data_IF_503267551002
#
_entry.id   IF_503267551002
#
_cell.length_a   1.000
_cell.length_b   1.000
_cell.length_c   1.000
_cell.angle_alpha   90.00
_cell.angle_beta   90.00
_cell.angle_gamma   90.00
#
_symmetry.space_group_name_H-M   'P 1'
#
loop_
_entity.id
_entity.type
_entity.pdbx_description
1 polymer ?
#
# COMPACT_ATOMS: atom_id res chain seq x y z
N UNK A 1 3.92 -20.55 -25.71
CA UNK A 1 4.03 -19.69 -24.88
C UNK A 1 4.75 -18.78 -24.73
N UNK A 2 3.90 -17.56 -25.43
CA UNK A 2 4.76 -16.41 -25.75
C UNK A 2 5.49 -16.04 -24.60
N UNK A 3 6.63 -14.82 -24.53
CA UNK A 3 7.08 -13.75 -23.80
C UNK A 3 5.86 -13.03 -23.37
N UNK A 4 5.03 -12.40 -23.85
CA UNK A 4 3.84 -11.69 -23.15
C UNK A 4 3.22 -12.55 -21.91
N UNK A 5 2.82 -13.80 -22.17
CA UNK A 5 2.22 -14.47 -21.01
C UNK A 5 3.08 -14.62 -19.80
N UNK A 6 4.12 -15.09 -20.14
CA UNK A 6 5.10 -14.76 -18.52
C UNK A 6 4.65 -13.25 -18.03
N UNK A 7 4.49 -12.79 -18.20
CA UNK A 7 4.40 -11.12 -17.68
C UNK A 7 3.31 -11.43 -16.84
N UNK A 8 1.94 -11.34 -17.25
CA UNK A 8 1.09 -11.49 -16.29
C UNK A 8 0.77 -12.49 -14.69
N UNK A 9 1.82 -13.50 -14.82
CA UNK A 9 2.05 -14.09 -13.42
C UNK A 9 2.62 -13.42 -12.63
N UNK A 10 4.01 -12.57 -12.91
CA UNK A 10 4.77 -11.73 -12.73
C UNK A 10 3.94 -10.48 -12.20
N UNK A 11 3.02 -9.89 -12.99
CA UNK A 11 2.14 -8.60 -12.29
C UNK A 11 1.23 -8.94 -11.04
N UNK A 12 0.43 -10.02 -11.27
CA UNK A 12 -0.18 -10.44 -10.13
C UNK A 12 0.70 -10.35 -9.29
N UNK A 13 1.73 -11.23 -9.05
CA UNK A 13 3.06 -11.81 -8.33
C UNK A 13 3.52 -10.01 -7.33
N UNK A 14 3.70 -9.42 -7.95
CA UNK A 14 3.65 -7.52 -7.73
C UNK A 14 3.06 -6.89 -7.13
N UNK A 15 1.63 -6.97 -8.04
CA UNK A 15 0.45 -6.53 -6.61
C UNK A 15 0.38 -7.35 -5.75
N UNK A 16 0.02 -8.33 -5.65
CA UNK A 16 0.34 -9.28 -4.37
C UNK A 16 0.97 -9.10 -3.16
N UNK A 17 2.56 -8.65 -3.17
CA UNK A 17 3.45 -7.93 -3.07
C UNK A 17 3.43 -7.15 -2.42
N UNK A 18 3.15 -6.17 -3.28
CA UNK A 18 3.20 -4.95 -3.06
C UNK A 18 1.23 -4.46 -1.46
N UNK A 19 0.98 -5.11 -1.88
CA UNK A 19 -0.94 -5.53 -1.21
C UNK A 19 -0.05 -5.59 0.27
N UNK A 20 0.91 -6.96 0.20
CA UNK A 20 1.62 -7.32 1.76
C UNK A 20 2.22 -6.27 2.37
N UNK A 21 3.00 -5.42 1.44
CA UNK A 21 3.76 -4.42 2.39
C UNK A 21 3.20 -3.06 2.76
N UNK A 22 1.96 -3.27 1.98
CA UNK A 22 1.08 -1.73 2.17
C UNK A 22 0.71 -2.38 3.60
N UNK A 23 0.10 -3.70 4.05
CA UNK A 23 -0.46 -4.37 4.93
C UNK A 23 0.58 -4.41 6.43
N UNK A 24 1.81 -4.37 5.87
CA UNK A 24 3.28 -4.06 6.80
C UNK A 24 2.96 -2.42 7.24
N UNK A 25 3.22 -2.17 6.54
CA UNK A 25 3.30 -0.38 7.02
C UNK A 25 2.07 -0.27 7.87
N UNK A 26 1.03 -0.35 7.57
CA UNK A 26 -0.44 -0.09 8.75
C UNK A 26 -0.13 -0.67 9.69
N UNK A 27 0.19 -2.28 9.72
CA UNK A 27 0.42 -2.74 11.55
C UNK A 27 1.90 -1.74 11.88
N UNK A 28 3.32 -1.78 11.17
CA UNK A 28 3.45 -0.93 12.28
C UNK A 28 3.26 0.25 12.55
N UNK A 29 2.77 1.22 11.74
CA UNK A 29 1.97 2.19 12.38
C UNK A 29 0.98 2.13 13.27
N UNK A 30 -0.20 1.51 13.88
CA UNK A 30 -0.64 0.71 14.28
C UNK A 30 0.26 0.11 15.96
N UNK A 31 0.88 -0.53 15.80
CA UNK A 31 1.99 -0.62 16.83
C UNK A 31 2.81 0.46 17.53
N UNK A 32 3.56 1.57 16.53
CA UNK A 32 3.85 2.74 17.03
C UNK A 32 3.30 3.59 17.89
N UNK A 33 1.71 3.70 17.41
CA UNK A 33 0.52 4.42 17.90
C UNK A 33 0.24 3.63 19.35
N UNK A 34 0.23 2.19 19.48
CA UNK A 34 0.26 1.50 21.06
C UNK A 34 1.43 2.36 21.39
N UNK A 35 2.64 2.04 21.25
CA UNK A 35 3.59 2.65 22.05
C UNK A 35 3.76 3.58 22.51
N UNK A 36 3.34 4.81 21.39
CA UNK A 36 2.85 6.32 21.93
C UNK A 36 2.19 6.55 22.78
N UNK A 37 0.80 5.29 23.08
CA UNK A 37 0.24 5.90 24.47
C UNK A 37 0.30 5.26 25.39
N UNK A 38 1.35 4.29 25.50
CA UNK A 38 1.86 3.59 26.75
C UNK A 38 2.94 5.17 27.38
N UNK A 39 4.00 5.38 26.42
CA UNK A 39 4.82 6.58 26.67
C UNK A 39 4.05 8.08 27.04
N UNK A 40 3.30 8.12 26.22
CA UNK A 40 2.05 9.16 27.06
C UNK A 40 1.75 9.25 28.61
N UNK A 41 2.11 8.42 29.52
CA UNK A 41 1.49 8.05 30.78
C UNK A 41 2.75 9.21 31.54
N UNK A 42 4.24 9.01 31.00
CA UNK A 42 5.20 9.59 31.54
C UNK A 42 5.72 11.12 31.71
N UNK A 43 4.65 11.87 30.53
CA UNK A 43 5.05 13.35 30.13
C UNK A 43 3.65 14.51 30.94
N UNK A 44 4.20 14.84 31.90
CA UNK A 44 3.66 16.09 32.86
C UNK A 44 3.81 17.59 32.03
N UNK A 45 2.72 18.03 32.51
CA UNK A 45 3.21 19.98 31.57
C UNK A 45 3.68 20.14 30.39
N UNK A 46 4.43 20.82 29.81
CA UNK A 46 4.99 21.13 28.72
C UNK A 46 5.85 20.30 27.85
N UNK A 47 6.04 18.87 28.61
CA UNK A 47 6.50 17.71 28.03
C UNK A 47 5.18 16.86 27.52
N UNK A 48 4.19 17.25 28.15
CA UNK A 48 3.01 16.65 27.01
C UNK A 48 2.85 17.29 25.90
N UNK A 49 2.46 18.94 26.06
CA UNK A 49 2.35 19.39 24.88
C UNK A 49 3.43 19.42 23.85
N UNK A 50 4.46 19.07 24.07
CA UNK A 50 5.31 18.64 23.09
C UNK A 50 4.92 16.83 22.44
N UNK A 51 4.48 16.17 23.37
CA UNK A 51 4.66 14.83 22.71
C UNK A 51 3.21 15.02 21.82
N UNK A 52 2.21 15.68 22.38
CA UNK A 52 0.99 16.10 21.98
C UNK A 52 1.25 16.40 20.55
N UNK A 53 2.05 17.45 20.20
CA UNK A 53 2.24 18.29 18.88
C UNK A 53 2.95 17.21 18.06
N UNK A 54 3.93 16.44 18.48
CA UNK A 54 4.65 15.07 17.62
C UNK A 54 3.24 14.05 17.18
N UNK A 55 2.99 13.67 18.28
CA UNK A 55 1.56 12.94 18.19
C UNK A 55 1.04 13.15 16.62
N UNK A 56 0.05 14.30 16.97
CA UNK A 56 -0.68 15.27 15.96
C UNK A 56 -0.11 14.84 14.26
N UNK A 57 1.32 15.80 14.62
CA UNK A 57 2.14 15.38 13.42
C UNK A 57 2.96 14.37 12.77
N UNK A 58 2.67 13.07 13.88
CA UNK A 58 2.72 11.31 13.18
C UNK A 58 1.28 10.97 12.83
N UNK A 59 0.66 11.48 13.36
CA UNK A 59 -1.40 10.97 12.69
C UNK A 59 -1.28 11.82 11.89
N UNK A 60 -0.89 12.83 11.00
CA UNK A 60 -0.87 13.69 9.79
C UNK A 60 -0.60 12.76 8.83
N UNK A 61 1.06 12.64 9.25
CA UNK A 61 1.93 11.89 8.34
C UNK A 61 1.20 10.46 7.76
N UNK A 62 1.23 9.39 8.53
CA UNK A 62 0.29 8.40 8.69
C UNK A 62 -0.88 8.30 7.80
N UNK A 63 -1.64 9.52 7.89
CA UNK A 63 -2.96 9.50 7.08
C UNK A 63 -2.50 9.83 5.52
N UNK A 64 -1.26 11.05 5.22
CA UNK A 64 -0.93 10.54 4.37
C UNK A 64 -0.39 9.41 3.63
N UNK A 65 0.27 8.79 4.23
CA UNK A 65 0.93 7.35 3.97
C UNK A 65 -0.36 6.47 3.43
N UNK A 66 -1.18 5.61 4.28
CA UNK A 66 -2.66 5.19 4.32
C UNK A 66 -2.94 5.73 2.61
N UNK A 67 -3.26 7.37 2.41
CA UNK A 67 -4.06 7.46 1.21
C UNK A 67 -3.01 7.26 0.00
N UNK A 68 -2.00 7.61 0.50
CA UNK A 68 -1.24 7.01 -0.71
C UNK A 68 -1.06 5.46 -1.29
N UNK A 69 -0.95 4.68 -0.19
CA UNK A 69 -1.08 3.31 -0.34
C UNK A 69 -2.07 2.75 -0.65
N UNK A 70 -3.48 3.41 -0.35
CA UNK A 70 -4.84 3.35 -1.12
C UNK A 70 -4.81 3.47 -2.91
N UNK A 71 -4.24 4.66 -3.38
CA UNK A 71 -4.21 5.31 -4.57
C UNK A 71 -3.25 4.32 -5.52
N UNK A 72 -1.51 3.88 -4.61
CA UNK A 72 -1.21 2.86 -5.39
C UNK A 72 -2.04 1.41 -5.41
N UNK A 73 -2.34 1.09 -4.21
CA UNK A 73 -3.47 -0.21 -4.71
C UNK A 73 -4.51 -0.21 -5.80
N UNK A 74 -4.79 1.09 -5.91
CA UNK A 74 -5.91 1.13 -7.10
C UNK A 74 -5.71 1.33 -8.79
N UNK A 75 -4.08 2.34 -8.37
CA UNK A 75 -3.49 2.24 -9.73
C UNK A 75 -2.88 0.89 -10.28
N UNK A 76 -2.35 0.27 -9.11
CA UNK A 76 -1.43 -1.29 -9.61
C UNK A 76 -3.00 -2.16 -9.94
N UNK A 77 -3.78 -2.30 -9.39
CA UNK A 77 -5.10 -2.99 -9.64
C UNK A 77 -5.83 -2.92 -11.32
N UNK A 78 -6.13 -1.81 -11.49
CA UNK A 78 -6.48 -1.23 -12.72
C UNK A 78 -5.03 -0.96 -13.87
N UNK A 79 -4.21 -0.89 -13.97
CA UNK A 79 -2.86 -1.17 -14.66
C UNK A 79 -2.66 -2.66 -15.11
N UNK A 80 -3.21 -3.67 -14.02
CA UNK A 80 -2.87 -4.84 -13.90
C UNK A 80 -4.55 -5.12 -14.38
N UNK A 81 -5.50 -5.13 -14.32
CA UNK A 81 -6.92 -5.20 -14.97
C UNK A 81 -6.81 -5.16 -16.70
N UNK A 82 -6.06 -3.49 -16.87
CA UNK A 82 -5.82 -2.96 -18.73
C UNK A 82 -4.63 -3.88 -19.21
N UNK A 83 -3.80 -4.58 -18.52
CA UNK A 83 -2.70 -4.99 -19.39
C UNK A 83 -3.26 -6.79 -19.61
N UNK A 84 -3.89 -7.37 -18.38
CA UNK A 84 -4.78 -8.87 -19.08
C UNK A 84 -5.84 -8.33 -19.69
N UNK A 85 -6.66 -7.60 -20.12
CA UNK A 85 -7.75 -7.13 -20.78
C UNK A 85 -6.89 -7.34 -22.02
N UNK A 86 -6.08 -6.21 -22.20
CA UNK A 86 -5.17 -6.19 -23.60
C UNK A 86 -4.56 -7.53 -24.09
N UNK A 87 -3.80 -8.44 -23.02
CA UNK A 87 -3.35 -9.58 -23.63
C UNK A 87 -4.31 -10.55 -24.03
N UNK A 88 -5.29 -10.40 -23.40
CA UNK A 88 -6.34 -11.75 -23.60
C UNK A 88 -7.17 -11.34 -25.54
N UNK A 89 -7.13 -9.77 -25.59
CA UNK A 89 -7.54 -9.09 -26.88
C UNK A 89 -6.61 -10.18 -27.78
N UNK A 90 -5.24 -10.06 -27.60
CA UNK A 90 -4.23 -9.91 -28.25
C UNK A 90 -3.99 -11.71 -28.59
N UNK A 91 -4.31 -12.27 -27.47
CA UNK A 91 -3.76 -13.60 -27.70
C UNK A 91 -5.49 -14.58 -28.72
N UNK A 92 -6.74 -13.62 -28.61
CA UNK A 92 -7.96 -13.86 -29.40
C UNK A 92 -7.61 -13.54 -30.52
N UNK A 93 -6.89 -12.67 -31.24
CA UNK A 93 -5.93 -12.23 -32.54
C UNK A 93 -5.38 -13.21 -33.20
N UNK A 94 -4.50 -14.12 -32.23
CA UNK A 94 -3.96 -15.15 -32.62
C UNK A 94 -4.30 -16.63 -32.74
N UNK A 95 -5.70 -16.50 -32.26
CA UNK A 95 -6.34 -17.79 -32.62
C UNK A 95 -7.85 -17.88 -33.59
N UNK A 96 -7.71 -16.68 -34.20
CA UNK A 96 -8.83 -15.86 -35.36
C UNK A 96 -7.98 -16.68 -37.11
N UNK A 97 -7.77 -18.25 -36.89
CA UNK A 97 -7.65 -18.50 -37.98
C UNK A 97 -8.03 -19.99 -38.52
#
# INVERSE_FOLDING_TARGET
MSLLDAHIPQLIASHTAFAAKAGLMRHTIGQAEQQAMSAQAFHQGESAAAFQGAHARFVAAAAKVNTLLDIAQANLGEAAGTYVAADAAAASSYTGF
#
